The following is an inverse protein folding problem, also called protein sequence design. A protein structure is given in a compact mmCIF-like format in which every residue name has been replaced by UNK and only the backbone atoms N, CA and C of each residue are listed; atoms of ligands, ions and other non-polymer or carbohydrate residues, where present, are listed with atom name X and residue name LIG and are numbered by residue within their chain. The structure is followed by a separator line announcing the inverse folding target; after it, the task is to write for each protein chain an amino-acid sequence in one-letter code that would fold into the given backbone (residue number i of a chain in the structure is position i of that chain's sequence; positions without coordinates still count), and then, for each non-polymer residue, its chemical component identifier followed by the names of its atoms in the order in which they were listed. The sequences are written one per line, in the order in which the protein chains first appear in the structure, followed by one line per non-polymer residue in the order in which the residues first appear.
data_IF_451198426144
#
_entry.id   IF_451198426144
#
_cell.length_a   1.000
_cell.length_b   1.000
_cell.length_c   1.000
_cell.angle_alpha   90.00
_cell.angle_beta   90.00
_cell.angle_gamma   90.00
#
_symmetry.space_group_name_H-M   'P 1'
#
loop_
_entity.id
_entity.type
_entity.pdbx_description
1 polymer ?
#
# COMPACT_ATOMS: atom_id res chain seq x y z
N UNK A 1 11.32 11.83 0.14
CA UNK A 1 12.97 11.49 0.47
C UNK A 1 13.88 10.38 -0.55
N UNK A 2 15.02 10.17 -0.99
CA UNK A 2 15.82 9.46 -1.08
C UNK A 2 15.82 8.31 -0.40
N UNK A 3 15.19 7.28 -0.41
CA UNK A 3 15.92 5.96 0.43
C UNK A 3 16.81 5.03 0.01
N UNK A 4 17.19 4.65 -1.32
CA UNK A 4 18.66 3.93 -1.41
C UNK A 4 18.39 4.53 -2.76
N UNK A 5 19.86 4.25 -3.03
CA UNK A 5 20.72 4.62 -4.13
C UNK A 5 21.12 2.92 -4.35
N UNK A 6 20.80 2.03 -5.14
CA UNK A 6 21.61 1.08 -6.35
C UNK A 6 22.41 1.85 -7.26
N UNK A 7 23.83 0.97 -7.74
CA UNK A 7 24.40 1.36 -8.47
C UNK A 7 25.13 -0.20 -9.09
N UNK A 8 24.50 -0.38 -10.71
CA UNK A 8 24.47 -1.39 -11.15
C UNK A 8 26.24 -0.92 -11.89
N UNK A 9 26.56 -1.81 -11.91
CA UNK A 9 28.15 -2.10 -12.69
C UNK A 9 28.61 -3.01 -13.72
N UNK A 10 28.73 -3.01 -15.04
CA UNK A 10 29.38 -3.74 -15.73
C UNK A 10 30.44 -4.44 -15.53
N UNK A 11 30.72 -6.02 -15.66
CA UNK A 11 31.82 -6.45 -15.48
C UNK A 11 33.04 -5.97 -16.24
N UNK A 12 34.20 -5.67 -15.86
CA UNK A 12 35.40 -5.44 -16.20
C UNK A 12 35.21 -3.83 -16.40
N UNK A 13 34.35 -2.94 -16.28
CA UNK A 13 34.72 -1.14 -15.81
C UNK A 13 35.16 -1.20 -14.25
N UNK A 14 36.02 -0.26 -14.46
CA UNK A 14 36.51 0.72 -13.30
C UNK A 14 35.10 1.06 -12.33
N UNK A 15 35.48 0.91 -11.11
CA UNK A 15 34.34 1.32 -10.54
C UNK A 15 34.83 2.67 -9.45
N UNK A 16 33.65 3.40 -9.81
CA UNK A 16 33.74 5.04 -9.16
C UNK A 16 34.43 4.63 -7.67
N UNK A 17 34.58 5.59 -6.51
CA UNK A 17 34.29 5.73 -5.37
C UNK A 17 33.42 5.54 -4.42
N UNK A 18 31.90 5.64 -5.11
CA UNK A 18 30.45 5.81 -4.83
C UNK A 18 30.48 4.17 -4.67
N UNK A 19 30.53 3.57 -5.74
CA UNK A 19 30.12 1.85 -5.82
C UNK A 19 31.18 0.84 -4.53
N UNK A 20 32.60 1.59 -4.66
CA UNK A 20 33.32 1.21 -3.85
C UNK A 20 32.77 1.00 -2.58
N UNK A 21 32.36 2.32 -1.85
CA UNK A 21 31.61 3.07 -0.80
C UNK A 21 30.75 2.08 -0.37
N UNK A 22 29.69 1.78 -1.50
CA UNK A 22 28.35 0.85 -1.52
C UNK A 22 29.04 -0.78 -1.34
N UNK A 23 29.72 -1.39 -1.87
CA UNK A 23 29.69 -2.56 -2.18
C UNK A 23 30.76 -3.11 -0.59
N UNK A 24 31.60 -1.76 -0.10
CA UNK A 24 32.35 -1.77 1.74
C UNK A 24 31.16 -2.33 2.12
N UNK A 25 30.15 -1.69 2.48
CA UNK A 25 29.19 -1.03 3.45
C UNK A 25 28.10 -2.53 3.54
N UNK A 26 27.96 -2.86 2.24
CA UNK A 26 27.45 -4.09 1.95
C UNK A 26 28.23 -5.50 2.31
N UNK A 27 29.19 -5.70 2.37
CA UNK A 27 30.29 -6.59 3.10
C UNK A 27 30.42 -6.35 4.11
N UNK A 28 30.24 -5.32 4.94
CA UNK A 28 30.50 -4.92 6.37
C UNK A 28 28.95 -5.42 6.98
N UNK A 29 27.88 -5.08 6.32
CA UNK A 29 26.63 -5.47 6.64
C UNK A 29 26.33 -6.92 6.96
N UNK A 30 26.92 -7.79 5.88
CA UNK A 30 27.07 -9.52 5.83
C UNK A 30 28.34 -9.86 6.63
N UNK A 31 29.12 -9.39 7.04
CA UNK A 31 29.98 -9.83 8.57
C UNK A 31 29.55 -9.66 9.59
N UNK A 32 28.66 -8.44 9.14
CA UNK A 32 27.99 -8.27 11.13
C UNK A 32 27.25 -9.24 11.14
N UNK A 33 26.23 -9.81 10.42
CA UNK A 33 25.21 -10.73 10.05
C UNK A 33 25.62 -12.00 10.33
N UNK A 34 26.71 -12.37 9.72
CA UNK A 34 27.99 -13.72 9.50
C UNK A 34 28.42 -13.63 11.49
N UNK A 35 28.65 -12.48 11.98
CA UNK A 35 29.45 -12.46 12.95
C UNK A 35 28.03 -12.77 14.25
N UNK A 36 27.03 -12.22 13.92
CA UNK A 36 25.80 -12.51 14.90
C UNK A 36 25.05 -13.84 14.97
N UNK A 37 24.85 -14.38 13.67
CA UNK A 37 24.20 -16.09 13.56
C UNK A 37 25.67 -16.74 13.79
N UNK A 38 26.96 -16.43 14.12
CA UNK A 38 28.17 -17.34 14.38
C UNK A 38 28.13 -17.18 16.48
N UNK A 39 27.52 -15.71 16.74
CA UNK A 39 27.90 -15.53 17.96
C UNK A 39 26.39 -16.25 18.89
N UNK A 40 25.00 -16.93 17.93
CA UNK A 40 23.72 -16.99 18.28
C UNK A 40 24.31 -18.77 18.69
N UNK A 41 24.97 -19.17 17.42
CA UNK A 41 25.32 -20.93 17.25
C UNK A 41 26.48 -20.71 18.09
N UNK A 42 27.69 -20.51 18.73
CA UNK A 42 28.21 -20.63 19.67
C UNK A 42 27.76 -20.32 20.70
N UNK A 43 26.72 -19.53 21.51
CA UNK A 43 26.17 -19.47 22.47
C UNK A 43 25.36 -20.66 22.66
N UNK A 44 24.41 -20.94 21.89
CA UNK A 44 23.77 -22.19 21.58
C UNK A 44 24.90 -23.73 22.09
N UNK A 45 25.44 -23.75 21.39
CA UNK A 45 26.39 -24.99 21.62
C UNK A 45 27.11 -24.78 22.50
N UNK A 46 27.95 -24.09 22.75
CA UNK A 46 28.71 -23.85 23.86
C UNK A 46 27.63 -24.07 25.55
N UNK A 47 26.56 -23.44 25.53
CA UNK A 47 25.46 -24.03 26.48
C UNK A 47 25.20 -25.27 26.54
N UNK A 48 24.54 -26.03 25.52
CA UNK A 48 24.30 -27.27 25.14
C UNK A 48 25.80 -27.82 26.38
N UNK A 49 26.61 -28.09 25.57
CA UNK A 49 28.32 -28.37 26.26
C UNK A 49 28.71 -28.11 27.70
N UNK A 50 28.26 -26.85 28.15
CA UNK A 50 28.48 -27.01 29.60
C UNK A 50 27.50 -27.75 30.51
N UNK A 51 26.15 -27.78 30.16
CA UNK A 51 24.94 -28.85 30.06
C UNK A 51 25.67 -30.42 30.20
N UNK A 52 26.06 -30.34 29.37
CA UNK A 52 26.63 -31.89 28.95
C UNK A 52 27.69 -32.25 29.84
N UNK A 53 28.77 -31.21 30.40
CA UNK A 53 30.12 -31.38 31.00
C UNK A 53 29.75 -31.01 32.37
N UNK A 54 28.80 -30.39 32.83
CA UNK A 54 28.94 -29.93 34.46
C UNK A 54 28.47 -31.35 35.39
N UNK A 55 29.15 -31.32 36.20
CA UNK A 55 28.81 -32.43 37.45
C UNK A 55 30.00 -34.19 36.78
N UNK A 56 29.97 -33.78 36.08
CA UNK A 56 30.62 -34.77 35.02
C UNK A 56 32.28 -34.93 35.41
N UNK A 57 32.64 -36.48 35.51
CA UNK A 57 34.22 -37.16 35.58
C UNK A 57 35.16 -36.62 34.64
N UNK A 58 36.20 -35.87 34.12
CA UNK A 58 36.73 -36.13 32.91
C UNK A 58 38.16 -37.00 32.75
N UNK A 59 38.70 -37.51 32.22
CA UNK A 59 39.64 -38.41 31.64
C UNK A 59 41.06 -37.56 31.04
N UNK A 60 40.23 -36.68 30.34
CA UNK A 60 41.57 -35.38 29.98
C UNK A 60 40.78 -34.06 29.37
N UNK A 61 41.82 -33.22 29.57
CA UNK A 61 41.03 -31.56 29.63
C UNK A 61 42.32 -30.93 28.84
N UNK A 62 42.06 -29.39 29.09
CA UNK A 62 43.26 -28.21 28.56
C UNK A 62 44.65 -28.60 29.59
N UNK A 63 45.35 -28.00 29.05
CA UNK A 63 47.09 -27.42 29.69
C UNK A 63 46.67 -27.05 30.96
N UNK A 64 46.80 -28.32 32.14
CA UNK A 64 46.22 -27.91 33.71
C UNK A 64 45.46 -28.09 33.87
N UNK A 65 44.74 -29.10 33.51
CA UNK A 65 43.36 -29.47 34.37
C UNK A 65 43.81 -31.69 34.89
N UNK A 66 43.32 -31.18 36.14
CA UNK A 66 43.61 -32.38 36.71
C UNK A 66 42.77 -33.54 36.06
N UNK A 67 43.61 -34.65 35.76
CA UNK A 67 42.94 -36.12 35.71
C UNK A 67 42.48 -36.38 36.73
N UNK A 68 40.72 -36.73 36.38
CA UNK A 68 39.65 -37.49 37.39
C UNK A 68 39.29 -36.41 38.18
N UNK A 69 39.42 -34.67 37.76
CA UNK A 69 38.32 -34.34 38.35
C UNK A 69 37.30 -33.90 37.47
N UNK A 70 36.27 -33.41 38.81
CA UNK A 70 35.19 -32.94 37.96
C UNK A 70 34.83 -31.70 37.53
N UNK A 71 34.33 -31.23 36.26
CA UNK A 71 34.21 -30.79 35.06
C UNK A 71 33.16 -30.24 35.88
N UNK A 72 33.49 -28.81 36.77
CA UNK A 72 31.88 -27.61 37.01
C UNK A 72 32.56 -26.37 36.14
N UNK A 73 31.34 -25.69 36.05
CA UNK A 73 31.29 -24.67 35.25
C UNK A 73 32.14 -23.47 35.76
N UNK A 74 32.73 -23.47 37.17
CA UNK A 74 33.45 -22.54 37.10
C UNK A 74 35.07 -22.91 36.68
N UNK A 75 35.14 -24.08 36.90
CA UNK A 75 36.18 -24.24 36.30
C UNK A 75 36.88 -24.27 35.51
N UNK A 76 35.73 -24.94 33.76
CA UNK A 76 35.46 -24.58 32.84
C UNK A 76 35.85 -22.98 32.30
N UNK A 77 35.43 -22.00 33.21
CA UNK A 77 35.24 -20.48 32.69
C UNK A 77 36.95 -20.19 32.77
N UNK A 78 37.79 -21.21 33.72
CA UNK A 78 39.14 -20.59 33.57
C UNK A 78 39.74 -20.78 32.36
N UNK A 79 39.39 -21.41 31.40
CA UNK A 79 39.67 -22.19 30.13
C UNK A 79 39.15 -20.93 28.76
N UNK A 80 39.53 -20.56 27.79
CA UNK A 80 39.15 -20.06 26.40
C UNK A 80 37.69 -21.01 26.08
N UNK A 81 37.51 -20.69 25.59
CA UNK A 81 35.60 -21.64 24.74
C UNK A 81 36.54 -22.61 23.71
N UNK A 82 37.37 -21.92 22.58
CA UNK A 82 37.69 -23.08 21.88
C UNK A 82 38.58 -24.16 22.63
N UNK A 83 38.89 -24.22 23.94
CA UNK A 83 39.51 -25.26 24.65
C UNK A 83 38.53 -26.51 25.55
N UNK A 84 37.33 -25.70 25.39
CA UNK A 84 36.47 -26.66 26.09
C UNK A 84 35.64 -28.28 25.33
N UNK A 85 36.29 -28.16 24.15
CA UNK A 85 36.20 -29.19 23.22
C UNK A 85 37.35 -30.22 23.51
N UNK A 86 38.53 -30.03 24.61
CA UNK A 86 39.38 -31.28 24.86
C UNK A 86 39.11 -31.79 26.10
N UNK A 87 37.61 -31.61 26.71
CA UNK A 87 37.71 -32.47 27.75
C UNK A 87 36.63 -33.74 27.27
N UNK A 88 37.54 -34.64 27.63
CA UNK A 88 37.18 -35.98 27.42
C UNK A 88 36.22 -36.84 28.55
N UNK A 89 35.41 -36.90 28.41
CA UNK A 89 34.31 -37.66 29.28
C UNK A 89 34.64 -39.33 29.30
N UNK A 90 34.51 -39.90 30.35
CA UNK A 90 34.40 -41.63 30.53
C UNK A 90 33.41 -42.49 30.48
N UNK A 91 31.92 -41.94 30.02
CA UNK A 91 30.99 -42.21 29.25
C UNK A 91 30.83 -42.34 28.03
N UNK A 92 31.44 -44.01 27.31
CA UNK A 92 31.19 -43.77 26.25
C UNK A 92 29.90 -43.55 25.17
N UNK A 93 28.87 -43.04 25.82
CA UNK A 93 27.48 -42.77 25.11
C UNK A 93 27.61 -41.49 25.09
N UNK A 94 28.09 -40.84 26.21
CA UNK A 94 28.15 -39.38 26.54
C UNK A 94 29.55 -38.76 25.40
N UNK A 95 30.39 -39.33 25.23
CA UNK A 95 31.56 -39.00 24.61
C UNK A 95 31.19 -38.68 23.00
N UNK A 96 30.18 -39.39 22.77
CA UNK A 96 29.76 -39.76 21.09
C UNK A 96 28.51 -38.71 20.67
N UNK A 97 27.47 -38.91 21.77
CA UNK A 97 27.05 -37.27 21.66
C UNK A 97 27.68 -36.04 21.69
N UNK A 98 28.64 -35.81 22.66
CA UNK A 98 29.74 -34.41 22.28
C UNK A 98 30.37 -34.67 20.94
N UNK A 99 30.99 -35.57 20.15
CA UNK A 99 31.26 -36.01 19.27
C UNK A 99 30.44 -35.19 18.00
N UNK A 100 29.20 -36.04 18.28
CA UNK A 100 27.87 -35.46 17.26
C UNK A 100 27.40 -33.67 17.15
N UNK A 101 27.75 -33.18 18.46
CA UNK A 101 27.44 -32.11 18.92
C UNK A 101 28.61 -30.73 18.27
N UNK A 102 30.01 -31.69 17.61
CA UNK A 102 30.91 -30.80 17.70
C UNK A 102 30.79 -31.34 15.93
N UNK A 103 30.69 -32.63 15.59
CA UNK A 103 30.44 -32.70 14.20
C UNK A 103 29.53 -31.70 13.40
N UNK A 104 28.33 -31.32 14.18
CA UNK A 104 26.89 -30.69 13.31
C UNK A 104 27.78 -28.73 13.78
N UNK A 105 28.11 -28.90 15.13
CA UNK A 105 28.84 -27.38 14.60
C UNK A 105 29.82 -26.98 13.90
N UNK A 106 30.92 -28.03 13.43
CA UNK A 106 32.00 -27.28 12.52
C UNK A 106 31.16 -27.55 11.14
N UNK A 107 29.66 -28.51 10.74
CA UNK A 107 29.29 -28.23 9.46
C UNK A 107 28.50 -27.24 9.59
N UNK A 108 28.04 -26.68 10.62
CA UNK A 108 27.38 -25.46 10.20
C UNK A 108 28.07 -23.99 10.57
N UNK A 109 29.19 -23.99 11.11
CA UNK A 109 30.22 -23.10 10.74
C UNK A 109 30.67 -23.22 9.64
N UNK A 110 31.03 -24.44 8.66
CA UNK A 110 31.64 -24.32 7.70
C UNK A 110 30.25 -24.03 6.45
N UNK A 111 29.40 -24.14 6.53
CA UNK A 111 28.35 -23.44 5.70
C UNK A 111 27.79 -22.16 5.76
N UNK A 112 27.78 -21.67 7.09
CA UNK A 112 28.03 -20.30 7.12
C UNK A 112 28.96 -19.50 6.69
N UNK A 113 30.05 -20.01 6.90
CA UNK A 113 31.40 -19.33 6.28
C UNK A 113 31.29 -19.52 4.74
N UNK A 114 31.10 -20.54 3.59
CA UNK A 114 30.77 -20.46 2.81
C UNK A 114 29.78 -19.86 2.29
N UNK A 115 28.65 -19.59 2.78
CA UNK A 115 27.87 -19.02 2.29
C UNK A 115 27.93 -17.38 2.58
N UNK A 116 28.30 -16.77 3.54
CA UNK A 116 29.24 -15.50 3.36
C UNK A 116 29.90 -15.35 2.37
N UNK A 117 30.83 -15.86 1.89
CA UNK A 117 31.90 -16.16 0.76
C UNK A 117 31.20 -16.25 -0.92
N UNK A 118 30.40 -17.15 -0.57
CA UNK A 118 29.24 -16.87 -1.86
C UNK A 118 28.18 -15.57 -1.73
N UNK A 119 28.13 -14.99 -0.96
CA UNK A 119 27.26 -13.78 -1.25
C UNK A 119 28.60 -12.30 -1.48
N UNK A 120 29.66 -12.29 -0.79
CA UNK A 120 30.86 -11.46 -1.13
C UNK A 120 31.01 -11.55 -2.16
N UNK A 121 31.35 -12.66 -3.03
CA UNK A 121 31.84 -12.88 -4.01
C UNK A 121 30.67 -12.13 -5.44
N UNK A 122 28.91 -12.60 -4.95
CA UNK A 122 28.13 -12.05 -5.80
C UNK A 122 28.29 -10.29 -6.01
N UNK A 123 28.22 -9.77 -4.87
CA UNK A 123 28.33 -8.60 -4.01
C UNK A 123 29.70 -7.69 -5.15
N UNK A 124 30.86 -8.82 -5.27
CA UNK A 124 32.02 -8.33 -6.09
C UNK A 124 31.55 -8.62 -7.71
N UNK A 125 30.99 -9.92 -7.99
CA UNK A 125 30.64 -10.09 -9.44
C UNK A 125 29.65 -8.75 -10.14
N UNK A 126 30.28 -8.02 -10.68
CA UNK A 126 29.64 -6.68 -11.06
C UNK A 126 28.25 -7.65 -12.01
N UNK A 127 27.43 -6.65 -12.64
CA UNK A 127 25.78 -6.83 -13.05
C UNK A 127 25.97 -7.15 -14.12
N UNK A 128 25.06 -8.07 -14.77
CA UNK A 128 24.52 -8.46 -16.41
C UNK A 128 23.91 -7.09 -16.71
N UNK A 129 23.85 -6.55 -17.54
CA UNK A 129 23.45 -5.26 -18.02
C UNK A 129 23.10 -5.28 -19.48
N UNK A 130 21.90 -4.51 -19.97
CA UNK A 130 21.93 -4.71 -20.99
C UNK A 130 22.82 -4.45 -22.19
N UNK A 131 22.98 -4.83 -23.38
CA UNK A 131 24.12 -4.49 -24.51
C UNK A 131 23.90 -2.57 -24.77
N UNK A 132 25.42 -2.45 -24.73
CA UNK A 132 25.25 -0.76 -24.80
C UNK A 132 25.56 -0.50 -23.32
N UNK A 133 24.46 -1.01 -22.20
CA UNK A 133 24.75 -0.17 -21.25
C UNK A 133 25.80 -0.60 -20.11
N UNK A 134 26.78 0.52 -19.94
CA UNK A 134 28.20 0.19 -19.06
C UNK A 134 27.76 0.18 -17.73
N UNK A 135 26.38 1.40 -17.15
CA UNK A 135 26.25 1.40 -15.66
C UNK A 135 25.30 1.74 -15.98
N UNK A 136 24.45 1.70 -14.63
CA UNK A 136 22.71 1.95 -14.42
C UNK A 136 22.93 2.29 -13.10
N UNK A 137 22.06 3.34 -12.99
CA UNK A 137 21.75 3.82 -11.45
C UNK A 137 20.19 4.10 -11.04
N UNK A 138 19.82 3.49 -9.87
CA UNK A 138 18.61 3.14 -9.74
C UNK A 138 18.42 3.82 -8.30
N UNK A 139 17.55 4.61 -8.79
CA UNK A 139 17.23 5.85 -7.20
C UNK A 139 15.94 5.23 -6.68
N UNK A 140 15.52 4.84 -5.35
CA UNK A 140 14.56 4.74 -4.75
C UNK A 140 14.07 5.77 -4.11
N UNK A 141 13.16 6.32 -4.24
CA UNK A 141 12.43 7.44 -3.81
C UNK A 141 10.86 7.33 -3.19
N UNK A 142 10.78 7.67 -1.56
CA UNK A 142 9.86 7.25 -1.11
C UNK A 142 9.30 8.67 -1.08
N UNK A 143 7.67 8.49 -1.22
CA UNK A 143 6.47 9.82 -0.95
C UNK A 143 5.38 9.33 0.01
N UNK A 144 5.56 10.06 0.90
CA UNK A 144 4.25 10.15 1.56
C UNK A 144 3.14 10.61 1.25
N UNK A 145 2.15 9.97 0.42
CA UNK A 145 0.79 11.14 0.07
C UNK A 145 -0.08 10.77 1.22
N UNK A 146 -0.66 12.46 1.50
CA UNK A 146 -1.82 12.40 2.33
C UNK A 146 -3.27 12.24 1.06
N UNK A 147 -4.23 11.83 2.30
CA UNK A 147 -5.64 12.01 1.70
C UNK A 147 -5.78 13.45 0.93
N UNK A 148 -6.40 13.83 0.08
CA UNK A 148 -7.15 15.00 -0.65
C UNK A 148 -8.55 14.89 -0.96
N UNK A 149 -9.08 15.62 -1.67
CA UNK A 149 -10.13 16.02 -2.40
C UNK A 149 -10.05 15.42 -3.79
N UNK A 150 -10.98 14.17 -4.34
CA UNK A 150 -10.38 13.87 -5.56
C UNK A 150 -10.49 12.48 -5.44
N UNK A 151 -9.76 11.92 -4.23
CA UNK A 151 -9.18 10.49 -4.07
C UNK A 151 -10.23 9.52 -3.79
N UNK A 152 -10.20 8.53 -4.58
CA UNK A 152 -11.04 7.31 -4.42
C UNK A 152 -11.05 6.62 -2.99
N UNK A 153 -12.12 5.87 -2.35
CA UNK A 153 -12.62 5.54 -1.13
C UNK A 153 -13.76 4.40 -1.09
N UNK A 154 -13.53 3.20 -0.56
CA UNK A 154 -14.71 2.57 -0.77
C UNK A 154 -14.87 1.91 0.55
N UNK A 155 -15.98 1.53 0.75
CA UNK A 155 -16.22 0.14 1.94
C UNK A 155 -16.40 -0.80 1.73
N UNK A 156 -16.59 -1.43 2.52
CA UNK A 156 -16.17 -2.94 2.26
C UNK A 156 -17.39 -3.99 1.35
N UNK A 157 -18.67 -2.72 1.59
CA UNK A 157 -19.89 -3.73 0.89
C UNK A 157 -20.06 -2.93 -0.27
N UNK A 158 -18.95 -2.66 -1.40
CA UNK A 158 -19.37 -1.81 -2.87
C UNK A 158 -19.49 -0.43 -2.88
N UNK A 159 -19.60 -0.14 -1.66
CA UNK A 159 -19.95 1.76 -1.93
C UNK A 159 -18.78 2.51 -1.98
N UNK A 160 -18.14 2.80 -3.01
CA UNK A 160 -17.16 3.84 -4.19
C UNK A 160 -17.73 5.20 -3.50
N UNK A 161 -16.47 6.02 -3.57
CA UNK A 161 -16.69 7.21 -3.42
C UNK A 161 -15.77 7.93 -3.68
N UNK A 162 -15.73 9.59 -3.72
CA UNK A 162 -15.01 10.28 -3.96
C UNK A 162 -14.65 11.14 -3.20
N UNK A 163 -13.67 11.76 -2.45
CA UNK A 163 -13.41 13.08 -1.48
C UNK A 163 -14.01 13.96 -1.72
N UNK A 164 -14.95 14.17 -1.82
CA UNK A 164 -15.30 15.84 -1.85
C UNK A 164 -14.65 16.62 -1.54
N UNK A 165 -14.49 17.17 0.28
CA UNK A 165 -14.44 17.84 0.69
C UNK A 165 -13.39 17.33 2.33
N UNK A 166 -12.34 18.14 2.65
CA UNK A 166 -11.91 18.09 3.99
C UNK A 166 -12.53 19.37 4.77
N UNK A 167 -12.99 18.81 5.98
CA UNK A 167 -13.76 20.03 6.85
C UNK A 167 -12.75 19.94 7.81
N UNK A 168 -12.81 21.50 8.94
CA UNK A 168 -12.52 21.49 10.15
C UNK A 168 -13.41 20.30 11.22
N UNK A 169 -12.81 20.34 12.27
CA UNK A 169 -13.75 19.60 12.88
C UNK A 169 -14.40 20.35 14.01
N UNK A 170 -14.67 21.28 13.94
CA UNK A 170 -15.96 21.87 14.44
C UNK A 170 -17.10 22.64 13.81
N UNK A 171 -16.79 22.39 12.50
CA UNK A 171 -17.87 22.11 11.06
C UNK A 171 -18.39 21.03 11.26
N UNK A 172 -17.89 19.73 11.41
CA UNK A 172 -18.79 18.34 11.32
C UNK A 172 -19.85 17.97 12.57
N UNK A 173 -21.40 17.04 12.25
CA UNK A 173 -21.88 17.12 13.32
C UNK A 173 -21.27 16.62 14.41
N UNK A 174 -21.68 16.21 15.15
CA UNK A 174 -21.64 15.99 16.66
C UNK A 174 -22.62 15.13 17.75
N UNK A 175 -22.48 14.30 18.30
CA UNK A 175 -23.12 14.05 18.91
C UNK A 175 -23.58 14.30 20.66
N UNK A 176 -24.76 13.72 21.87
CA UNK A 176 -25.07 14.50 22.87
C UNK A 176 -23.53 14.54 23.93
N UNK A 177 -22.46 13.70 23.62
CA UNK A 177 -20.94 13.75 24.43
C UNK A 177 -20.07 14.72 23.74
N UNK A 178 -20.38 15.31 22.61
CA UNK A 178 -19.41 16.07 21.80
C UNK A 178 -18.75 15.29 21.11
N UNK A 179 -18.83 14.35 21.10
CA UNK A 179 -17.94 13.53 19.36
C UNK A 179 -18.22 14.00 17.99
N UNK A 180 -17.16 14.10 17.98
CA UNK A 180 -17.92 14.70 15.97
C UNK A 180 -17.53 13.13 15.12
N UNK A 181 -18.40 13.37 13.66
CA UNK A 181 -18.48 12.29 13.15
C UNK A 181 -17.16 12.77 12.32
N UNK A 182 -16.49 11.65 11.49
CA UNK A 182 -15.28 11.49 10.81
C UNK A 182 -15.81 11.53 9.72
N UNK A 183 -16.96 10.90 8.91
CA UNK A 183 -17.39 10.67 7.74
C UNK A 183 -18.74 10.81 7.50
N UNK A 184 -19.02 12.11 6.77
CA UNK A 184 -20.66 11.81 6.04
C UNK A 184 -20.96 10.86 4.40
N UNK A 185 -21.75 9.41 5.11
CA UNK A 185 -22.14 9.30 3.52
C UNK A 185 -24.06 9.63 3.60
N UNK A 186 -23.87 9.41 2.09
CA UNK A 186 -25.38 9.82 1.17
C UNK A 186 -25.86 8.47 1.48
N UNK A 187 -27.26 8.46 2.49
CA UNK A 187 -28.18 7.17 2.48
C UNK A 187 -29.00 6.88 1.27
N UNK A 188 -28.87 8.07 0.60
CA UNK A 188 -29.69 7.56 -0.82
C UNK A 188 -29.16 6.26 -1.68
N UNK A 189 -27.80 6.19 -1.19
CA UNK A 189 -27.32 5.09 -1.76
C UNK A 189 -27.52 3.50 -1.79
N UNK A 190 -28.07 3.43 -0.47
CA UNK A 190 -28.61 2.09 0.17
C UNK A 190 -29.46 1.34 -0.56
N UNK A 191 -30.77 1.98 -0.05
CA UNK A 191 -32.07 2.09 -0.74
C UNK A 191 -31.71 1.39 -2.66
N UNK A 192 -30.95 2.10 -2.93
CA UNK A 192 -31.10 1.88 -4.74
C UNK A 192 -29.97 0.83 -5.15
N UNK A 193 -28.60 0.61 -3.89
CA UNK A 193 -27.97 -0.50 -4.49
C UNK A 193 -27.75 -2.00 -3.36
N UNK A 194 -29.20 -1.74 -2.98
CA UNK A 194 -29.87 -3.12 -2.07
C UNK A 194 -28.70 -3.42 -1.40
N UNK A 195 -27.63 -2.92 -0.73
CA UNK A 195 -26.01 -2.84 -0.10
C UNK A 195 -26.97 -2.89 1.44
N UNK A 196 -27.89 -3.67 2.00
CA UNK A 196 -28.12 -3.01 3.77
C UNK A 196 -26.81 -3.42 4.88
N UNK A 197 -26.15 -4.53 4.26
CA UNK A 197 -25.02 -4.80 5.27
C UNK A 197 -24.20 -4.01 5.96
N UNK A 198 -24.27 -2.87 5.01
CA UNK A 198 -23.35 -1.59 5.37
C UNK A 198 -23.78 -1.04 6.80
N UNK A 199 -25.39 -0.93 6.62
CA UNK A 199 -25.73 -0.53 8.02
C UNK A 199 -25.37 -1.24 9.34
N UNK A 200 -25.64 -2.96 8.87
CA UNK A 200 -25.44 -3.64 9.49
C UNK A 200 -24.00 -3.71 10.74
N UNK A 201 -22.90 -3.20 9.69
CA UNK A 201 -21.68 -3.16 9.83
C UNK A 201 -21.06 -2.04 10.83
N UNK A 202 -22.24 -1.03 10.24
CA UNK A 202 -22.09 0.23 10.35
C UNK A 202 -22.91 0.31 12.73
N UNK A 203 -23.72 -0.28 13.05
CA UNK A 203 -24.68 -0.72 14.18
C UNK A 203 -23.77 -1.25 15.08
N UNK A 204 -23.24 -2.80 14.71
CA UNK A 204 -22.46 -3.46 15.26
C UNK A 204 -20.74 -3.01 15.95
N UNK A 205 -20.61 -2.13 14.61
CA UNK A 205 -19.27 -1.36 14.68
C UNK A 205 -19.20 -0.19 15.63
N UNK A 206 -20.70 0.38 16.01
CA UNK A 206 -20.71 1.09 17.00
C UNK A 206 -20.71 0.50 18.41
N UNK A 207 -21.91 -0.48 18.80
CA UNK A 207 -21.61 -1.94 19.74
C UNK A 207 -19.81 -2.00 20.63
N UNK A 208 -19.07 -2.35 19.69
CA UNK A 208 -17.87 -2.62 19.44
C UNK A 208 -17.44 -1.76 19.83
N UNK A 209 -17.54 -0.16 19.76
CA UNK A 209 -16.83 0.76 20.58
C UNK A 209 -17.55 1.01 21.39
N UNK A 210 -18.54 1.08 21.69
CA UNK A 210 -19.44 1.15 22.96
C UNK A 210 -19.06 0.59 24.22
N UNK A 211 -18.93 -0.78 24.09
CA UNK A 211 -18.03 -1.80 24.49
C UNK A 211 -16.43 -1.70 24.94
N UNK A 212 -16.06 -1.00 24.21
CA UNK A 212 -14.39 -0.37 24.55
C UNK A 212 -14.46 0.69 25.27
N UNK A 213 -15.17 1.93 25.12
CA UNK A 213 -15.16 2.78 26.05
C UNK A 213 -15.79 2.49 27.26
N UNK A 214 -16.70 1.41 27.75
CA UNK A 214 -16.94 0.75 28.92
C UNK A 214 -15.66 -0.06 29.27
N UNK A 215 -15.11 -0.78 28.82
CA UNK A 215 -14.01 -1.51 29.38
C UNK A 215 -12.82 -0.44 29.33
N UNK A 216 -12.72 0.77 29.50
CA UNK A 216 -11.69 1.58 29.46
C UNK A 216 -12.35 2.54 30.50
N UNK A 217 -13.49 2.03 30.95
CA UNK A 217 -14.06 3.06 32.19
C UNK A 217 -13.82 2.04 33.20
N UNK A 218 -14.14 0.64 33.39
CA UNK A 218 -13.82 -0.07 34.17
C UNK A 218 -12.24 -0.39 34.28
N UNK A 219 -10.99 -0.01 33.60
CA UNK A 219 -10.11 -0.19 33.53
C UNK A 219 -9.34 1.07 34.46
N UNK A 220 -10.06 2.33 34.20
CA UNK A 220 -9.92 3.13 35.17
C UNK A 220 -10.12 3.23 36.57
N UNK A 221 -11.31 2.42 37.06
CA UNK A 221 -11.98 1.94 38.09
C UNK A 221 -11.24 1.05 38.94
N UNK A 222 -10.25 0.10 38.25
CA UNK A 222 -9.50 -0.93 38.53
C UNK A 222 -7.93 -0.03 38.81
N UNK A 223 -7.47 0.85 38.45
CA UNK A 223 -6.64 1.34 38.31
C UNK A 223 -6.57 2.59 40.34
N UNK A 224 -7.88 2.44 40.51
CA UNK A 224 -8.08 2.80 41.98
C UNK A 224 -8.68 1.98 43.05
N UNK A 225 -9.11 0.88 42.78
CA UNK A 225 -9.87 -0.16 43.60
C UNK A 225 -8.91 -1.54 43.89
N UNK A 226 -7.96 -1.27 42.88
CA UNK A 226 -6.79 -2.75 42.36
C UNK A 226 -8.08 -4.25 42.08
N UNK A 227 -9.26 -3.96 41.76
CA UNK A 227 -10.30 -4.92 41.98
C UNK A 227 -10.65 -5.95 40.36
N UNK A 228 -10.13 -6.59 40.34
CA UNK A 228 -9.82 -7.37 38.93
C UNK A 228 -11.50 -7.62 38.66
N UNK A 229 -12.23 -8.08 39.44
CA UNK A 229 -13.01 -9.05 39.08
C UNK A 229 -14.13 -8.66 38.46
N UNK A 230 -14.63 -7.50 38.87
CA UNK A 230 -16.02 -7.00 37.60
C UNK A 230 -15.36 -6.78 36.27
N UNK A 231 -14.28 -6.37 35.84
CA UNK A 231 -13.41 -6.31 34.57
C UNK A 231 -13.31 -7.88 33.94
N UNK A 232 -12.98 -8.66 34.78
CA UNK A 232 -12.51 -10.34 34.15
C UNK A 232 -13.98 -10.65 34.02
N UNK A 233 -15.26 -10.26 34.52
CA UNK A 233 -16.83 -10.86 34.56
C UNK A 233 -17.10 -10.05 33.42
N UNK A 234 -16.54 -9.02 33.03
CA UNK A 234 -17.48 -8.51 31.75
C UNK A 234 -16.80 -8.95 30.79
N UNK A 235 -15.52 -9.01 30.49
CA UNK A 235 -14.39 -9.47 29.45
C UNK A 235 -15.27 -11.05 29.27
N UNK A 236 -14.98 -12.09 30.55
CA UNK A 236 -16.00 -13.25 30.13
C UNK A 236 -17.17 -13.21 29.69
N UNK A 237 -18.23 -12.18 29.62
CA UNK A 237 -19.15 -12.11 29.50
C UNK A 237 -18.99 -12.12 27.94
N UNK A 238 -18.22 -11.29 27.48
CA UNK A 238 -18.19 -10.68 25.95
C UNK A 238 -17.37 -11.77 24.90
N UNK A 239 -16.24 -12.74 25.50
CA UNK A 239 -15.55 -13.18 24.75
C UNK A 239 -15.94 -14.69 25.06
N UNK A 240 -16.43 -15.56 24.03
CA UNK A 240 -16.21 -16.83 23.95
C UNK A 240 -14.89 -17.47 24.34
N UNK A 241 -14.62 -19.06 24.89
CA UNK A 241 -13.54 -20.01 25.12
C UNK A 241 -12.42 -19.38 23.78
N UNK A 242 -11.39 -19.90 24.37
CA UNK A 242 -10.10 -19.22 23.72
C UNK A 242 -9.94 -20.77 22.08
N UNK A 243 -8.86 -20.63 21.18
CA UNK A 243 -8.53 -22.12 20.59
C UNK A 243 -8.18 -23.16 21.40
N UNK A 244 -8.00 -23.22 22.52
CA UNK A 244 -7.62 -24.43 23.59
C UNK A 244 -8.95 -24.38 24.57
N UNK A 245 -9.41 -24.12 24.30
CA UNK A 245 -10.91 -24.10 24.85
C UNK A 245 -10.60 -23.72 26.58
N UNK A 246 -10.05 -22.51 26.40
CA UNK A 246 -9.94 -21.96 28.14
C UNK A 246 -10.29 -20.62 28.17
N UNK A 247 -11.54 -20.38 29.31
CA UNK A 247 -12.05 -19.76 29.59
C UNK A 247 -11.31 -18.27 29.65
N UNK A 248 -12.00 -17.39 29.68
CA UNK A 248 -10.51 -15.66 30.61
C UNK A 248 -10.99 -16.20 31.47
N UNK A 249 -12.08 -16.58 32.46
CA UNK A 249 -12.17 -16.66 33.71
C UNK A 249 -10.64 -17.23 34.29
N UNK A 250 -9.71 -18.12 33.89
CA UNK A 250 -8.82 -19.21 34.01
C UNK A 250 -7.58 -18.26 33.85
N UNK A 251 -7.29 -17.27 33.50
CA UNK A 251 -6.43 -16.19 33.21
C UNK A 251 -6.25 -15.41 34.37
N UNK A 252 -4.64 -15.26 34.69
CA UNK A 252 -3.82 -14.61 35.10
C UNK A 252 -4.28 -13.22 35.28
N UNK A 253 -4.11 -12.23 36.36
CA UNK A 253 -4.76 -10.64 36.54
C UNK A 253 -4.02 -10.13 35.15
N UNK A 254 -2.47 -10.42 34.80
CA UNK A 254 -1.19 -9.31 33.87
C UNK A 254 -2.02 -9.96 32.71
N UNK A 255 -2.60 -10.86 32.69
CA UNK A 255 -3.09 -11.21 31.11
C UNK A 255 -4.72 -10.54 31.26
N UNK A 256 -5.47 -10.82 31.63
CA UNK A 256 -7.04 -10.22 31.61
C UNK A 256 -6.78 -8.01 31.63
N UNK A 257 -5.70 -7.33 32.05
CA UNK A 257 -5.40 -6.58 31.86
C UNK A 257 -4.51 -6.13 30.57
N UNK A 258 -3.86 -7.34 30.40
CA UNK A 258 -3.24 -6.92 28.54
C UNK A 258 -3.99 -6.82 27.70
N UNK A 259 -5.08 -8.11 28.01
CA UNK A 259 -6.54 -8.08 27.10
C UNK A 259 -7.25 -6.50 26.88
N UNK A 260 -7.66 -6.67 28.47
CA UNK A 260 -8.32 -5.17 28.46
C UNK A 260 -8.04 -4.00 27.92
N UNK A 261 -6.68 -3.97 28.29
CA UNK A 261 -5.92 -2.78 27.29
C UNK A 261 -5.84 -2.52 25.96
N UNK A 262 -5.87 -4.09 25.47
CA UNK A 262 -5.97 -4.07 23.87
C UNK A 262 -7.74 -3.90 23.21
N UNK A 263 -8.66 -4.33 24.19
CA UNK A 263 -9.83 -3.85 24.08
C UNK A 263 -10.60 -2.30 23.94
N UNK A 264 -10.10 -1.33 24.67
CA UNK A 264 -10.15 -0.04 24.83
C UNK A 264 -10.37 0.66 23.75
N UNK A 265 -10.15 0.38 22.56
CA UNK A 265 -10.04 0.69 20.76
C UNK A 265 -11.82 0.05 20.79
N UNK A 266 -12.14 -0.79 21.37
CA UNK A 266 -12.95 -1.81 20.47
C UNK A 266 -13.15 -2.78 20.64
N UNK A 267 -14.10 -3.51 20.82
CA UNK A 267 -14.12 -4.90 20.81
C UNK A 267 -14.15 -6.49 19.40
N UNK A 268 -12.92 -6.25 19.07
CA UNK A 268 -13.11 -7.14 17.82
C UNK A 268 -14.23 -8.66 17.84
N UNK A 269 -14.96 -8.44 16.58
CA UNK A 269 -16.28 -9.10 16.36
C UNK A 269 -15.71 -10.02 15.47
N UNK A 270 -15.99 -11.15 15.11
CA UNK A 270 -16.07 -11.96 13.93
C UNK A 270 -17.48 -12.92 13.49
N UNK A 271 -17.96 -12.05 12.37
CA UNK A 271 -18.78 -12.28 11.72
C UNK A 271 -18.78 -13.35 10.46
N UNK A 272 -19.36 -15.03 10.73
CA UNK A 272 -18.83 -15.92 9.38
C UNK A 272 -19.64 -15.02 8.32
N UNK A 273 -19.35 -15.57 7.09
CA UNK A 273 -19.69 -15.28 5.40
C UNK A 273 -21.57 -15.76 5.49
N UNK A 274 -21.73 -16.68 6.35
CA UNK A 274 -23.15 -17.57 5.73
C UNK A 274 -23.51 -17.74 6.92
N UNK A 275 -22.87 -17.46 8.40
CA UNK A 275 -23.57 -18.20 9.36
C UNK A 275 -23.28 -17.13 10.55
N UNK A 276 -23.92 -15.56 9.98
CA UNK A 276 -23.24 -14.31 10.84
C UNK A 276 -24.47 -13.92 11.70
N UNK A 277 -24.01 -13.13 12.21
CA UNK A 277 -25.04 -12.60 13.24
C UNK A 277 -26.33 -12.37 13.09
N UNK A 278 -27.38 -11.92 13.65
CA UNK A 278 -28.66 -12.05 13.67
C UNK A 278 -28.94 -10.53 13.68
N UNK A 279 -30.00 -9.72 13.36
CA UNK A 279 -30.59 -8.35 13.96
C UNK A 279 -30.62 -8.27 15.61
N UNK A 280 -31.26 -9.18 16.32
CA UNK A 280 -31.21 -9.89 17.55
C UNK A 280 -29.90 -9.12 18.52
N UNK A 281 -29.15 -10.17 17.84
CA UNK A 281 -27.56 -10.40 18.23
C UNK A 281 -26.92 -8.71 18.22
N UNK A 282 -27.46 -7.85 17.33
CA UNK A 282 -26.67 -6.67 17.26
C UNK A 282 -27.37 -5.50 18.42
N UNK A 283 -28.72 -5.99 18.58
CA UNK A 283 -29.74 -4.98 19.71
C UNK A 283 -29.16 -5.13 20.54
N UNK A 284 -29.06 -6.66 21.34
CA UNK A 284 -28.29 -7.21 22.46
C UNK A 284 -26.98 -6.46 23.08
N UNK A 285 -26.35 -6.18 21.79
CA UNK A 285 -24.80 -5.91 21.84
C UNK A 285 -25.08 -4.25 21.93
N UNK A 286 -25.33 -3.72 21.05
CA UNK A 286 -26.34 -2.05 21.41
C UNK A 286 -26.27 -2.14 22.67
N UNK A 287 -27.32 -2.83 23.58
CA UNK A 287 -27.77 -2.59 24.57
C UNK A 287 -27.03 -2.77 25.93
N UNK A 288 -26.02 -3.83 25.53
CA UNK A 288 -24.77 -4.14 26.46
C UNK A 288 -24.15 -3.07 26.55
N UNK A 289 -23.77 -2.09 25.38
CA UNK A 289 -22.90 -1.45 25.38
C UNK A 289 -23.55 0.34 26.30
N UNK A 290 -24.60 0.07 26.34
CA UNK A 290 -25.79 0.85 26.97
C UNK A 290 -26.22 2.25 25.80
N UNK A 291 -26.06 1.66 24.71
CA UNK A 291 -26.69 2.73 23.30
C UNK A 291 -27.96 1.81 22.85
N UNK A 292 -28.82 3.17 22.10
CA UNK A 292 -30.04 2.91 21.77
C UNK A 292 -29.94 1.19 21.33
N UNK A 293 -30.86 0.47 20.83
CA UNK A 293 -31.26 -0.72 20.49
C UNK A 293 -31.16 -0.40 18.54
N UNK A 294 -32.06 0.95 18.62
CA UNK A 294 -31.94 1.29 17.07
C UNK A 294 -30.76 1.48 16.17
N UNK A 295 -29.82 2.19 16.78
CA UNK A 295 -28.26 2.21 16.39
C UNK A 295 -28.43 3.80 15.77
N UNK A 296 -29.38 4.68 16.45
CA UNK A 296 -29.70 5.80 15.71
C UNK A 296 -29.69 6.90 17.22
N UNK A 297 -29.08 8.40 16.74
CA UNK A 297 -28.53 8.79 18.21
C UNK A 297 -29.56 10.57 17.44
N UNK A 298 -29.49 11.51 18.50
CA UNK A 298 -29.78 12.62 17.92
C UNK A 298 -28.02 13.23 17.75
N UNK A 299 -27.91 14.16 16.66
CA UNK A 299 -26.74 14.49 15.67
C UNK A 299 -27.21 16.37 16.26
N UNK A 300 -26.29 16.90 16.43
CA UNK A 300 -26.47 18.69 16.39
C UNK A 300 -25.38 19.03 15.15
N UNK A 301 -25.69 19.83 14.78
CA UNK A 301 -24.55 20.39 13.83
C UNK A 301 -23.67 21.46 13.93
N UNK A 302 -22.57 21.27 13.62
CA UNK A 302 -21.38 21.37 14.58
C UNK A 302 -21.24 23.51 14.03
N UNK A 303 -21.83 23.67 12.89
CA UNK A 303 -22.02 25.39 12.36
C UNK A 303 -22.88 26.34 13.72
N UNK A 304 -24.42 25.36 13.56
CA UNK A 304 -25.22 26.20 14.57
C UNK A 304 -25.34 25.78 15.70
N UNK A 305 -24.94 24.54 15.91
CA UNK A 305 -25.42 23.98 17.92
C UNK A 305 -26.73 23.56 17.32
N UNK A 306 -27.84 23.27 16.46
CA UNK A 306 -28.88 22.85 16.63
C UNK A 306 -29.19 21.40 16.57
N UNK A 307 -29.86 20.95 16.97
CA UNK A 307 -29.99 19.67 16.84
C UNK A 307 -30.86 18.97 15.23
N UNK A 308 -30.41 18.49 14.90
CA UNK A 308 -31.35 17.60 13.34
C UNK A 308 -32.71 17.17 14.05
N UNK A 309 -33.58 17.20 13.14
CA UNK A 309 -34.87 17.16 13.32
C UNK A 309 -34.97 15.28 12.98
N UNK A 310 -34.48 14.55 12.78
CA UNK A 310 -34.41 13.68 12.55
C UNK A 310 -33.34 12.65 13.41
N UNK A 311 -33.06 11.24 14.27
CA UNK A 311 -31.95 10.76 14.41
C UNK A 311 -31.25 9.86 13.36
N UNK A 312 -30.23 10.11 13.32
CA UNK A 312 -29.35 9.35 12.57
C UNK A 312 -28.52 8.32 13.04
N UNK A 313 -28.15 7.60 11.88
CA UNK A 313 -27.68 6.47 12.26
C UNK A 313 -26.03 6.66 12.13
N UNK A 314 -25.08 6.85 13.33
CA UNK A 314 -24.05 6.87 13.94
C UNK A 314 -23.14 5.16 14.09
N UNK A 315 -22.29 4.97 13.52
CA UNK A 315 -21.59 3.96 13.83
C UNK A 315 -20.49 4.34 13.01
N UNK A 316 -19.33 3.32 13.79
CA UNK A 316 -18.09 2.77 12.66
C UNK A 316 -18.00 1.17 11.64
N UNK A 317 -17.72 2.56 10.56
CA UNK A 317 -17.48 1.23 9.14
C UNK A 317 -16.18 1.37 9.01
N UNK A 318 -16.28 0.20 8.08
CA UNK A 318 -14.56 -0.05 7.72
C UNK A 318 -14.42 0.34 6.55
N UNK A 319 -13.89 1.64 6.42
CA UNK A 319 -13.21 2.03 5.06
C UNK A 319 -11.48 1.85 4.71
N UNK A 320 -11.98 2.10 3.22
CA UNK A 320 -10.55 1.56 2.52
C UNK A 320 -10.13 2.63 1.71
N UNK A 321 -8.80 3.40 1.78
CA UNK A 321 -8.51 4.12 0.41
C UNK A 321 -8.12 3.03 -0.91
N UNK A 322 -8.35 3.24 -1.90
CA UNK A 322 -7.87 2.94 -3.30
C UNK A 322 -6.91 3.43 -3.35
N UNK A 323 -6.35 2.80 -4.71
CA UNK A 323 -4.88 3.61 -4.91
C UNK A 323 -5.32 4.23 -6.61
N UNK A 324 -6.60 4.62 -6.22
CA UNK A 324 -7.35 5.37 -7.23
C UNK A 324 -6.56 6.82 -6.91
N UNK A 325 -5.48 7.13 -6.81
CA UNK A 325 -5.22 8.55 -6.36
C UNK A 325 -5.51 9.99 -7.23
N UNK A 326 -5.89 11.33 -7.18
CA UNK A 326 -6.36 12.41 -8.30
C UNK A 326 -4.94 12.79 -8.12
N UNK A 327 -4.07 12.71 -7.98
CA UNK A 327 -2.36 13.17 -8.46
C UNK A 327 -2.17 12.51 -9.62
N UNK A 328 -2.26 11.20 -10.14
CA UNK A 328 -1.99 10.36 -11.19
C UNK A 328 -3.10 10.17 -12.34
N UNK A 329 -4.13 11.08 -11.54
CA UNK A 329 -5.10 11.24 -13.30
C UNK A 329 -5.33 12.60 -13.66
N UNK A 330 -5.26 13.34 -12.87
CA UNK A 330 -4.64 15.01 -13.55
C UNK A 330 -3.31 15.35 -14.14
N UNK A 331 -4.22 15.87 -15.55
CA UNK A 331 -2.99 16.31 -16.53
C UNK A 331 -3.15 17.63 -17.28
N UNK A 332 -2.73 17.52 -17.58
CA UNK A 332 -3.02 19.04 -18.38
C UNK A 332 -1.50 19.21 -19.59
N UNK A 333 -2.11 19.76 -20.87
CA UNK A 333 -1.24 20.75 -21.75
C UNK A 333 -1.32 21.34 -22.52
N UNK A 334 -0.54 22.36 -22.56
CA UNK A 334 -0.69 23.43 -23.96
C UNK A 334 0.29 22.76 -25.15
N UNK A 335 1.29 22.62 -24.95
CA UNK A 335 1.97 22.45 -26.38
C UNK A 335 3.19 20.99 -25.67
N UNK A 336 3.43 20.06 -26.63
CA UNK A 336 4.19 18.92 -26.41
C UNK A 336 4.78 18.33 -27.31
N UNK A 337 5.45 16.95 -27.15
CA UNK A 337 5.87 16.30 -28.17
C UNK A 337 4.76 15.46 -29.50
N UNK A 338 5.03 15.59 -30.93
CA UNK A 338 4.21 15.33 -31.75
C UNK A 338 4.65 13.89 -32.56
N UNK A 339 4.15 12.80 -33.19
CA UNK A 339 4.43 12.11 -33.79
C UNK A 339 5.02 12.14 -34.93
N UNK A 340 6.16 11.45 -35.38
CA UNK A 340 6.93 11.72 -36.33
C UNK A 340 6.08 12.04 -37.98
N UNK A 341 4.91 10.80 -37.78
CA UNK A 341 4.55 10.17 -39.36
C UNK A 341 3.46 11.32 -39.29
N UNK A 342 2.26 11.25 -38.39
CA UNK A 342 0.93 12.32 -38.85
C UNK A 342 1.24 13.59 -38.14
N UNK A 343 2.63 13.86 -37.65
CA UNK A 343 2.33 15.22 -36.93
C UNK A 343 1.27 15.67 -35.69
N UNK A 344 0.54 14.77 -35.54
CA UNK A 344 -0.72 14.49 -34.14
C UNK A 344 0.40 14.61 -32.78
N UNK A 345 -0.09 15.10 -31.60
CA UNK A 345 0.06 15.06 -30.57
C UNK A 345 0.65 13.55 -29.46
N UNK A 346 1.38 13.37 -29.12
CA UNK A 346 1.60 12.04 -29.19
C UNK A 346 0.50 11.97 -27.13
N UNK A 347 0.04 10.42 -27.81
CA UNK A 347 -0.45 10.06 -26.27
C UNK A 347 -0.45 9.73 -25.39
N UNK A 348 -1.55 9.87 -23.90
CA UNK A 348 -0.64 9.07 -22.67
C UNK A 348 -0.04 10.51 -21.77
N UNK A 349 -0.64 10.62 -20.44
CA UNK A 349 0.45 11.20 -19.47
C UNK A 349 1.98 11.20 -19.25
N UNK A 350 2.61 10.09 -19.52
CA UNK A 350 3.66 9.88 -19.76
C UNK A 350 4.65 10.72 -20.61
N UNK A 351 3.67 10.72 -21.61
CA UNK A 351 4.46 11.63 -23.03
C UNK A 351 4.29 12.91 -22.83
N UNK A 352 3.69 14.01 -22.13
CA UNK A 352 2.87 15.00 -21.99
C UNK A 352 1.98 14.98 -22.79
N UNK A 353 0.92 13.94 -23.44
CA UNK A 353 0.20 13.57 -24.25
C UNK A 353 -1.30 14.32 -24.61
N UNK A 354 -1.60 14.38 -25.44
CA UNK A 354 -2.84 15.38 -25.37
C UNK A 354 -4.04 14.54 -25.08
N UNK A 355 -5.45 14.69 -24.99
CA UNK A 355 -6.63 13.91 -24.80
C UNK A 355 -6.65 13.73 -26.44
N UNK A 356 -7.68 12.46 -26.25
CA UNK A 356 -8.00 12.32 -27.73
C UNK A 356 -9.02 12.75 -27.98
N UNK A 357 -10.22 13.85 -29.17
CA UNK A 357 -10.85 14.25 -29.27
C UNK A 357 -11.36 12.95 -30.23
N UNK A 358 -12.66 12.51 -30.14
CA UNK A 358 -13.20 11.41 -30.63
C UNK A 358 -14.35 11.75 -31.77
N UNK A 359 -14.73 10.72 -32.48
CA UNK A 359 -15.35 11.02 -33.83
C UNK A 359 -16.87 11.04 -32.73
N UNK A 360 -17.66 10.60 -31.16
CA UNK A 360 -18.47 11.25 -30.74
C UNK A 360 -18.43 12.92 -30.67
N UNK A 361 -17.50 13.26 -29.88
CA UNK A 361 -17.15 14.64 -29.53
C UNK A 361 -17.19 15.62 -30.91
N UNK A 362 -16.83 15.16 -32.23
CA UNK A 362 -16.80 16.05 -33.37
C UNK A 362 -18.33 15.61 -33.90
N UNK A 363 -19.37 15.08 -33.81
CA UNK A 363 -20.58 14.48 -33.85
C UNK A 363 -21.60 15.97 -32.86
N UNK A 364 -21.08 15.78 -31.87
CA UNK A 364 -21.61 16.45 -30.89
C UNK A 364 -21.89 18.65 -31.06
N UNK A 365 -19.90 18.40 -31.78
CA UNK A 365 -19.97 19.79 -31.80
C UNK A 365 -20.59 20.19 -33.45
N UNK A 366 -20.69 19.28 -34.45
CA UNK A 366 -21.35 19.57 -35.64
C UNK A 366 -22.95 19.34 -35.71
N UNK A 367 -23.53 18.58 -34.46
CA UNK A 367 -24.77 19.39 -34.04
C UNK A 367 -25.21 19.90 -33.23
N UNK A 368 -24.48 21.40 -32.87
CA UNK A 368 -24.11 22.75 -32.27
C UNK A 368 -23.86 23.54 -33.06
N UNK A 369 -23.46 23.04 -34.57
CA UNK A 369 -23.23 24.20 -35.96
C UNK A 369 -22.11 24.99 -35.30
N UNK A 370 -20.97 24.21 -34.46
CA UNK A 370 -19.39 24.63 -33.74
C UNK A 370 -18.61 24.74 -34.82
N UNK A 371 -18.95 25.56 -36.34
CA UNK A 371 -18.18 24.66 -37.30
C UNK A 371 -16.65 25.44 -37.13
N UNK A 372 -16.70 26.95 -36.91
CA UNK A 372 -15.08 27.56 -36.07
C UNK A 372 -14.37 27.03 -35.18
N UNK A 373 -14.87 25.96 -34.07
CA UNK A 373 -14.62 25.33 -33.05
C UNK A 373 -13.92 24.02 -33.46
N UNK A 374 -14.76 23.22 -34.10
CA UNK A 374 -14.40 22.05 -34.78
C UNK A 374 -13.56 22.19 -35.77
N UNK A 375 -13.09 23.07 -36.73
CA UNK A 375 -12.00 23.19 -37.53
C UNK A 375 -11.31 23.83 -36.89
N UNK A 376 -10.99 24.68 -35.53
CA UNK A 376 -9.75 24.75 -35.12
C UNK A 376 -9.12 23.43 -33.94
N UNK A 377 -10.33 22.93 -33.33
CA UNK A 377 -9.76 21.93 -32.58
C UNK A 377 -9.18 20.26 -33.75
N UNK A 378 -9.64 20.29 -34.88
CA UNK A 378 -9.10 19.42 -35.88
C UNK A 378 -7.93 19.56 -36.52
N UNK A 379 -7.61 21.19 -37.06
CA UNK A 379 -6.30 21.41 -37.71
C UNK A 379 -5.61 22.30 -36.83
N UNK A 380 -5.41 23.44 -36.39
CA UNK A 380 -4.17 23.83 -35.74
C UNK A 380 -3.68 23.71 -34.57
N UNK A 381 -5.14 22.39 -33.68
CA UNK A 381 -4.82 22.14 -32.36
C UNK A 381 -4.27 20.64 -32.46
N UNK A 382 -4.18 20.35 -33.73
CA UNK A 382 -3.78 18.95 -33.76
C UNK A 382 -2.44 18.93 -34.88
N UNK A 383 -2.52 18.99 -36.18
CA UNK A 383 -1.24 18.13 -37.07
C UNK A 383 -1.01 19.36 -37.95
N UNK A 384 -1.88 21.28 -38.09
CA UNK A 384 -1.44 21.77 -39.07
C UNK A 384 -0.04 22.14 -38.77
N UNK A 385 1.15 21.55 -39.25
CA UNK A 385 2.33 22.33 -38.16
C UNK A 385 2.73 23.92 -38.79
N UNK A 386 2.05 24.41 -39.75
CA UNK A 386 2.38 25.72 -39.53
C UNK A 386 1.49 26.74 -39.09
N UNK A 387 0.01 26.08 -39.09
CA UNK A 387 -0.91 27.02 -38.43
C UNK A 387 -0.54 26.67 -37.00
N UNK A 388 -0.24 26.01 -36.07
CA UNK A 388 -0.29 25.95 -34.55
C UNK A 388 1.13 26.54 -34.47
N UNK A 389 1.86 26.91 -35.20
CA UNK A 389 2.85 27.72 -34.68
C UNK A 389 2.67 29.25 -34.62
N UNK A 390 1.62 29.64 -36.14
CA UNK A 390 1.44 30.65 -36.25
C UNK A 390 0.35 31.28 -35.29
N UNK A 391 -0.69 30.45 -34.73
CA UNK A 391 -1.91 30.88 -33.49
C UNK A 391 -1.04 30.61 -32.52
N UNK A 392 -0.06 30.01 -32.15
CA UNK A 392 0.88 30.26 -31.01
C UNK A 392 1.40 31.52 -31.20
N UNK A 393 2.34 32.20 -32.05
CA UNK A 393 2.92 33.38 -31.87
C UNK A 393 1.71 34.62 -32.08
N UNK A 394 0.68 34.69 -32.71
CA UNK A 394 -0.65 35.19 -32.25
C UNK A 394 -1.38 35.55 -31.01
N UNK A 395 -1.17 34.12 -30.14
CA UNK A 395 -1.47 34.45 -29.10
C UNK A 395 -0.82 35.16 -28.22
N UNK A 396 0.74 35.07 -28.43
CA UNK A 396 1.50 35.72 -27.49
C UNK A 396 1.58 37.25 -28.04
N UNK A 397 1.42 37.61 -29.04
CA UNK A 397 1.45 39.14 -29.71
C UNK A 397 -0.33 39.76 -29.38
N UNK A 398 -1.17 39.25 -29.16
CA UNK A 398 -2.05 39.50 -28.85
C UNK A 398 -3.05 39.93 -30.03
N UNK A 399 -2.87 39.22 -30.68
CA UNK A 399 -3.46 39.20 -32.35
C UNK A 399 -4.60 38.00 -32.74
N UNK A 400 -5.34 38.47 -33.02
CA UNK A 400 -6.44 37.03 -33.49
C UNK A 400 -6.68 36.91 -34.97
N UNK A 401 -5.08 36.90 -35.47
CA UNK A 401 -5.14 36.09 -36.95
C UNK A 401 -5.16 34.36 -36.93
N UNK A 402 -6.08 34.28 -37.51
CA UNK A 402 -6.12 32.57 -37.52
C UNK A 402 -5.94 32.63 -39.14
N UNK A 403 -5.01 31.24 -39.63
CA UNK A 403 -5.11 30.79 -40.52
C UNK A 403 -5.18 28.91 -40.02
N UNK A 404 -5.80 28.42 -41.01
CA UNK A 404 -5.80 27.06 -40.89
C UNK A 404 -5.42 26.30 -42.15
N UNK A 405 -4.57 26.06 -42.62
CA UNK A 405 -3.85 24.90 -43.48
C UNK A 405 -4.80 23.46 -43.68
N UNK A 406 -4.49 22.67 -44.50
CA UNK A 406 -4.76 20.99 -44.94
C UNK A 406 -4.16 20.42 -43.59
N UNK A 407 -4.70 19.14 -42.68
CA UNK A 407 -4.21 18.35 -41.85
C UNK A 407 -3.17 17.43 -42.30
N UNK A 408 -2.23 17.37 -41.60
CA UNK A 408 -0.91 16.51 -42.34
C UNK A 408 -1.38 15.20 -42.71
N UNK A 409 -1.97 14.71 -41.69
CA UNK A 409 -2.90 13.71 -41.51
C UNK A 409 -3.44 12.73 -43.09
N UNK A 410 -4.27 14.15 -43.74
CA UNK A 410 -4.72 14.27 -44.87
C UNK A 410 -3.58 13.65 -46.17
N UNK A 411 -2.52 14.62 -45.76
CA UNK A 411 -1.58 14.20 -46.85
C UNK A 411 -0.93 13.12 -46.77
N UNK A 412 -0.73 12.15 -45.73
CA UNK A 412 -0.30 10.98 -45.03
C UNK A 412 -1.01 10.27 -46.18
N UNK A 413 -2.72 10.54 -45.91
CA UNK A 413 -3.22 9.61 -46.81
C UNK A 413 -3.26 9.51 -48.38
N UNK A 414 -3.19 10.60 -48.85
CA UNK A 414 -2.84 11.03 -50.02
C UNK A 414 -1.65 9.99 -50.56
N UNK A 415 -0.59 10.05 -50.16
CA UNK A 415 0.43 9.45 -50.21
C UNK A 415 0.63 7.86 -50.17
N UNK A 416 0.02 7.39 -48.66
CA UNK A 416 -0.85 6.12 -48.94
C UNK A 416 -1.44 5.69 -50.04
N UNK A 417 -2.19 6.20 -50.49
CA UNK A 417 -3.80 6.02 -51.82
C UNK A 417 -2.63 5.88 -53.11
N UNK A 418 -1.26 6.72 -52.80
CA UNK A 418 -0.67 6.85 -53.93
C UNK A 418 0.51 5.78 -54.72
N UNK A 419 0.98 5.22 -52.73
CA UNK A 419 1.88 4.33 -53.11
C UNK A 419 1.31 2.55 -53.53
N UNK A 420 -0.18 2.98 -53.03
CA UNK A 420 -1.29 2.02 -54.04
C UNK A 420 -1.30 1.81 -55.49
N UNK A 421 -0.71 2.37 -56.16
CA UNK A 421 -1.10 2.78 -57.59
C UNK A 421 -2.11 3.50 -57.72
N UNK A 422 -2.71 4.12 -56.99
CA UNK A 422 -3.81 5.15 -57.41
C UNK A 422 -3.26 6.91 -57.74
N UNK A 423 -3.97 7.10 -58.79
CA UNK A 423 -3.56 8.57 -59.03
C UNK A 423 -4.51 9.25 -57.87
N UNK A 424 -4.25 10.39 -57.29
CA UNK A 424 -4.98 10.88 -56.57
C UNK A 424 -4.52 12.52 -56.39
N UNK A 425 -4.76 13.55 -57.16
CA UNK A 425 -4.50 15.20 -56.73
C UNK A 425 -5.48 15.60 -55.60
N UNK A 426 -5.46 16.86 -55.86
CA UNK A 426 -6.22 18.27 -55.25
C UNK A 426 -6.22 18.64 -56.38
N UNK A 427 -7.90 18.79 -56.68
CA UNK A 427 -8.20 19.13 -58.01
C UNK A 427 -9.11 20.58 -57.13
N UNK A 428 -8.24 22.24 -57.50
CA UNK A 428 -8.70 23.45 -57.59
C UNK A 428 -10.21 24.05 -58.44
N UNK A 429 -10.85 23.19 -58.11
CA UNK A 429 -12.59 23.31 -59.50
C UNK A 429 -12.98 24.52 -58.75
N UNK A 430 -12.86 25.70 -59.20
CA UNK A 430 -13.92 26.41 -59.65
C UNK A 430 -15.03 25.82 -60.69
N UNK A 431 -15.47 24.79 -60.53
CA UNK A 431 -16.55 24.06 -61.13
C UNK A 431 -17.98 24.96 -61.01
N UNK A 432 -18.77 25.66 -61.78
CA UNK A 432 -19.75 26.35 -61.56
C UNK A 432 -20.58 24.59 -61.09
N UNK A 433 -20.92 24.90 -59.87
CA UNK A 433 -22.15 24.47 -59.33
C UNK A 433 -23.33 23.68 -60.45
N UNK A 434 -23.55 22.58 -61.02
CA UNK A 434 -24.24 22.62 -62.25
C UNK A 434 -25.95 22.62 -60.84
N UNK A 435 -26.52 23.44 -61.91
CA UNK A 435 -28.06 24.48 -61.81
C UNK A 435 -28.76 23.11 -60.38
N UNK A 436 -29.13 23.77 -59.45
CA UNK A 436 -29.83 22.62 -58.80
C UNK A 436 -30.89 21.50 -59.94
N UNK A 437 -30.83 20.29 -59.85
CA UNK A 437 -31.75 19.14 -59.98
C UNK A 437 -32.98 19.63 -59.74
N UNK A 438 -34.08 19.85 -60.36
CA UNK A 438 -35.55 19.94 -60.11
C UNK A 438 -35.99 19.10 -58.79
N UNK A 439 -36.24 19.69 -58.13
CA UNK A 439 -37.03 19.33 -56.71
C UNK A 439 -37.72 17.96 -57.01
N UNK A 440 -37.06 17.01 -56.75
CA UNK A 440 -38.09 15.81 -56.63
C UNK A 440 -39.09 15.79 -55.60
N UNK A 441 -40.62 15.55 -56.27
CA UNK A 441 -41.54 16.27 -55.32
C UNK A 441 -41.88 15.73 -53.95
N UNK A 442 -42.14 16.19 -53.42
CA UNK A 442 -42.22 16.22 -51.80
C UNK A 442 -43.53 14.65 -52.14
N UNK A 443 -42.76 14.01 -51.27
CA UNK A 443 -43.92 12.98 -50.98
C UNK A 443 -44.90 13.52 -49.98
N UNK A 444 -46.04 13.71 -50.17
CA UNK A 444 -47.36 13.53 -49.87
C UNK A 444 -47.82 12.45 -49.01
N UNK A 445 -48.40 12.87 -47.88
CA UNK A 445 -48.95 11.99 -46.93
C UNK A 445 -48.18 10.87 -46.37
#
# INVERSE_FOLDING_TARGET
TVVEVRVFNRHGVEKDERAMAIEREEIERLAKDRDDEQAILDRNVYGRLVEMLDGKSAIAGPKGFKKGATISAEAMSEYPRSQWWMFAVEDEKLQAELEDLRNVYDEAKSTLESRFMDKVEKVQRGDELPPGVMKQVKVFVAVKRKIQPGDKMAGRHGNKGVVSRILPVEDMPFNEDGTHVDIVLNPLGVPSRMNVGQILETHLGWACSGMGKKIGEMLEVYRQSQDVSPLRDEIAGLLGDNDRNEKVKTYDDDSVLTLAKQMTRGVSIATPVFDGAVEQDIVEMLEKAGLNGSGQVTLYDGRTGEAFDRQVTVGYIYMLKLHHLVDDKIHARSIGPYSLVTQQPLGGKAQFGGQRFGEMEVWALEAYGAAYTLQEMLTVKSDDVAGRTKVYESIVRGDDAFESGIPESFNVLVKEMRSLGLDVDLANSTAELPAPAESLPDAAE
#
